data_IF_423607699446
#
_entry.id   IF_423607699446
#
_cell.length_a   1.000
_cell.length_b   1.000
_cell.length_c   1.000
_cell.angle_alpha   90.00
_cell.angle_beta   90.00
_cell.angle_gamma   90.00
#
_symmetry.space_group_name_H-M   'P 1'
#
loop_
_entity.id
_entity.type
_entity.pdbx_description
1 polymer ?
#
# COMPACT_ATOMS: atom_id res chain seq x y z
N UNK A 1 3.78 8.05 -20.48
CA UNK A 1 3.53 8.02 -19.35
C UNK A 1 2.27 8.04 -19.33
N UNK A 2 0.95 7.44 -18.81
CA UNK A 2 -0.67 7.68 -18.85
C UNK A 2 -0.96 8.60 -17.71
N UNK A 3 -2.15 8.93 -18.17
CA UNK A 3 -2.51 10.33 -16.87
C UNK A 3 -3.80 9.28 -15.76
N UNK A 4 -3.13 9.07 -14.74
CA UNK A 4 -4.16 8.15 -13.82
C UNK A 4 -4.81 8.82 -12.40
N UNK A 5 -6.02 8.09 -11.97
CA UNK A 5 -6.01 8.59 -10.70
C UNK A 5 -6.53 7.30 -9.56
N UNK A 6 -6.67 7.85 -8.63
CA UNK A 6 -7.17 7.25 -7.40
C UNK A 6 -8.93 7.54 -6.53
N UNK A 7 -9.01 6.09 -7.49
CA UNK A 7 -10.79 6.57 -6.97
C UNK A 7 -10.94 6.54 -5.95
N UNK A 8 -10.73 6.67 -4.77
CA UNK A 8 -11.18 6.99 -3.53
C UNK A 8 -11.28 8.20 -3.51
N UNK A 9 -11.57 9.46 -4.22
CA UNK A 9 -11.40 10.53 -4.37
C UNK A 9 -13.32 11.15 -4.98
N UNK A 10 -13.64 9.45 -5.59
CA UNK A 10 -15.35 9.32 -5.58
C UNK A 10 -15.73 8.63 -5.49
N UNK A 11 -15.19 8.19 -3.90
CA UNK A 11 -15.80 6.60 -3.38
C UNK A 11 -17.58 7.13 -2.89
N UNK A 12 -17.96 8.27 -2.95
CA UNK A 12 -19.32 8.40 -2.67
C UNK A 12 -20.46 8.04 -4.26
N UNK A 13 -19.93 7.81 -5.22
CA UNK A 13 -20.34 7.60 -6.32
C UNK A 13 -20.65 5.79 -7.03
N UNK A 14 -21.04 5.09 -7.17
CA UNK A 14 -20.68 4.08 -8.13
C UNK A 14 -19.92 3.75 -8.84
N UNK A 15 -18.89 2.83 -9.11
CA UNK A 15 -17.98 2.74 -9.63
C UNK A 15 -18.05 3.27 -11.23
N UNK A 16 -19.20 2.82 -11.77
CA UNK A 16 -19.61 3.14 -13.31
C UNK A 16 -19.69 5.03 -13.26
N UNK A 17 -20.10 5.37 -12.29
CA UNK A 17 -20.30 6.48 -12.29
C UNK A 17 -19.09 7.80 -12.39
N UNK A 18 -18.03 7.00 -11.20
CA UNK A 18 -16.60 7.46 -11.37
C UNK A 18 -15.94 7.45 -12.70
N UNK A 19 -16.15 5.68 -13.19
CA UNK A 19 -15.36 5.90 -14.32
C UNK A 19 -15.77 6.78 -15.45
N UNK A 20 -17.04 6.78 -15.83
CA UNK A 20 -17.77 7.83 -16.49
C UNK A 20 -17.27 9.28 -16.65
N UNK A 21 -16.73 9.70 -15.36
CA UNK A 21 -16.76 10.94 -15.25
C UNK A 21 -15.08 11.03 -15.39
N UNK A 22 -14.02 10.14 -14.73
CA UNK A 22 -12.63 10.48 -14.82
C UNK A 22 -12.55 9.88 -16.48
N UNK A 23 -13.47 9.32 -17.53
CA UNK A 23 -13.10 9.24 -19.02
C UNK A 23 -13.47 10.49 -19.65
N UNK A 24 -14.29 11.06 -19.43
CA UNK A 24 -14.35 12.53 -19.76
C UNK A 24 -13.94 13.67 -19.62
N UNK A 25 -12.79 13.55 -18.42
CA UNK A 25 -11.35 14.09 -18.16
C UNK A 25 -10.31 13.40 -18.70
N UNK A 26 -10.45 12.42 -19.76
CA UNK A 26 -9.42 12.20 -19.94
C UNK A 26 -8.76 11.35 -20.01
N UNK A 27 -8.81 10.59 -18.44
CA UNK A 27 -8.46 9.75 -17.55
C UNK A 27 -7.73 8.24 -18.43
N UNK A 28 -6.90 7.88 -18.28
CA UNK A 28 -6.38 6.57 -19.12
C UNK A 28 -6.52 5.40 -18.34
N UNK A 29 -5.98 5.93 -16.85
CA UNK A 29 -5.73 4.41 -15.59
C UNK A 29 -6.29 5.16 -14.51
N UNK A 30 -6.61 3.85 -13.26
CA UNK A 30 -7.13 4.26 -12.14
C UNK A 30 -6.60 3.13 -10.88
N UNK A 31 -6.39 3.72 -9.89
CA UNK A 31 -6.01 3.46 -8.70
C UNK A 31 -7.41 2.79 -7.69
N UNK A 32 -7.42 1.77 -7.34
CA UNK A 32 -8.39 1.59 -6.96
C UNK A 32 -8.27 0.80 -5.59
N UNK A 33 -8.63 1.73 -4.91
CA UNK A 33 -8.52 1.50 -3.23
C UNK A 33 -9.30 0.08 -2.64
N UNK A 34 -8.36 -1.00 -2.42
CA UNK A 34 -8.84 -2.56 -1.86
C UNK A 34 -8.84 -2.27 0.06
N UNK A 35 -8.96 -1.55 0.52
CA UNK A 35 -9.53 -1.37 2.10
C UNK A 35 -8.37 -0.83 2.65
N UNK A 36 -8.40 -0.39 4.06
CA UNK A 36 -7.93 -0.02 5.02
C UNK A 36 -7.98 1.60 4.80
N UNK A 37 -7.37 2.63 4.74
CA UNK A 37 -7.29 4.31 5.01
C UNK A 37 -7.84 4.37 3.80
N UNK A 38 -8.02 4.15 2.29
CA UNK A 38 -8.41 4.27 1.03
C UNK A 38 -9.82 3.75 0.67
N UNK A 39 -10.20 2.90 2.34
CA UNK A 39 -11.41 2.10 2.04
C UNK A 39 -11.24 1.54 0.63
N UNK A 40 -12.74 0.79 0.16
CA UNK A 40 -12.82 -0.61 -0.67
C UNK A 40 -14.17 -0.09 -1.85
N UNK A 41 -14.80 1.03 -1.21
CA UNK A 41 -16.24 1.50 -1.96
C UNK A 41 -16.23 0.35 -3.42
N UNK A 42 -15.18 0.96 -4.10
CA UNK A 42 -15.17 0.81 -5.90
C UNK A 42 -14.40 -0.54 -6.07
N UNK A 43 -13.55 -1.48 -4.80
CA UNK A 43 -13.03 -2.10 -5.55
C UNK A 43 -12.96 -3.57 -3.78
N UNK A 44 -13.76 -4.12 -3.63
CA UNK A 44 -14.00 -5.10 -2.31
C UNK A 44 -13.13 -6.51 -2.38
N UNK A 45 -12.38 -6.74 -1.95
CA UNK A 45 -11.44 -7.88 -2.24
C UNK A 45 -11.70 -9.54 -1.63
N UNK A 46 -12.86 -9.35 -0.48
CA UNK A 46 -13.80 -9.92 -0.22
C UNK A 46 -14.75 -10.31 -0.58
N UNK A 47 -15.65 -9.39 -1.44
CA UNK A 47 -16.47 -9.93 -2.34
C UNK A 47 -15.75 -10.13 -3.34
N UNK A 48 -14.84 -9.83 -4.34
CA UNK A 48 -14.73 -9.90 -5.75
C UNK A 48 -14.12 -11.60 -5.84
N UNK A 49 -13.05 -11.54 -4.59
CA UNK A 49 -12.70 -13.18 -4.52
C UNK A 49 -13.36 -14.00 -4.30
N UNK A 50 -14.68 -13.92 -3.55
CA UNK A 50 -15.81 -14.88 -3.25
C UNK A 50 -17.25 -15.14 -3.81
N UNK A 51 -17.27 -13.92 -5.18
CA UNK A 51 -18.35 -14.04 -6.07
C UNK A 51 -18.24 -13.67 -7.48
N UNK A 52 -18.29 -14.86 -8.25
CA UNK A 52 -17.94 -14.94 -9.85
C UNK A 52 -18.42 -13.96 -10.24
N UNK A 53 -19.70 -13.78 -10.08
CA UNK A 53 -20.88 -12.71 -10.65
C UNK A 53 -20.51 -11.36 -10.80
N UNK A 54 -20.12 -10.68 -9.07
CA UNK A 54 -19.17 -9.78 -9.32
C UNK A 54 -18.18 -9.40 -9.44
N UNK A 55 -17.56 -10.45 -9.81
CA UNK A 55 -16.15 -10.24 -10.27
C UNK A 55 -16.22 -9.93 -11.52
N UNK A 56 -17.08 -10.65 -12.39
CA UNK A 56 -17.47 -10.71 -13.70
C UNK A 56 -17.38 -9.16 -14.38
N UNK A 57 -18.67 -8.68 -13.38
CA UNK A 57 -19.26 -7.32 -13.57
C UNK A 57 -18.35 -6.34 -13.52
N UNK A 58 -17.75 -6.23 -12.11
CA UNK A 58 -16.55 -5.65 -12.00
C UNK A 58 -15.71 -5.56 -13.11
N UNK A 59 -15.08 -6.51 -13.71
CA UNK A 59 -14.06 -6.39 -14.82
C UNK A 59 -14.70 -6.02 -16.47
N UNK A 60 -16.08 -6.08 -16.02
CA UNK A 60 -16.57 -5.51 -17.71
C UNK A 60 -17.24 -4.46 -17.52
N UNK A 61 -17.02 -3.12 -16.51
CA UNK A 61 -17.55 -2.35 -15.97
C UNK A 61 -16.08 -1.68 -16.24
N UNK A 62 -15.16 -1.86 -15.95
CA UNK A 62 -13.57 -1.33 -15.94
C UNK A 62 -13.65 -1.45 -17.59
N UNK A 63 -13.73 -2.31 -18.47
CA UNK A 63 -13.58 -2.49 -19.64
C UNK A 63 -14.17 -1.53 -20.61
N UNK A 64 -16.01 -1.57 -19.99
CA UNK A 64 -16.75 -1.06 -20.66
C UNK A 64 -16.12 0.55 -21.03
N UNK A 65 -15.29 1.32 -19.91
CA UNK A 65 -14.69 2.42 -19.85
C UNK A 65 -13.20 2.56 -20.48
N UNK A 66 -12.83 1.24 -21.00
CA UNK A 66 -11.24 1.24 -21.59
C UNK A 66 -10.49 2.08 -20.42
N UNK A 67 -10.44 1.54 -19.64
CA UNK A 67 -9.73 2.01 -18.22
C UNK A 67 -8.70 0.80 -17.86
N UNK A 68 -7.73 1.06 -17.33
CA UNK A 68 -6.26 0.24 -17.50
C UNK A 68 -6.16 0.21 -15.47
N UNK A 69 -5.64 -0.14 -15.18
CA UNK A 69 -5.73 -0.27 -13.58
C UNK A 69 -4.25 -0.69 -13.24
N UNK A 70 -3.74 0.41 -12.80
CA UNK A 70 -2.65 1.25 -12.37
C UNK A 70 -1.50 -0.10 -11.35
N UNK A 71 -2.92 -0.20 -10.07
CA UNK A 71 -2.45 -0.83 -8.94
C UNK A 71 -3.63 -0.71 -8.20
N UNK A 72 -3.66 -1.68 -7.02
CA UNK A 72 -4.45 -2.29 -5.97
C UNK A 72 -3.68 -1.65 -4.90
N UNK A 73 -4.36 -0.62 -4.09
CA UNK A 73 -4.19 -0.12 -3.20
C UNK A 73 -4.72 -0.45 -1.77
N UNK A 74 -3.57 -0.96 -0.69
CA UNK A 74 -4.37 -1.41 0.85
C UNK A 74 -3.80 -1.26 1.58
N UNK A 75 -3.67 0.66 1.72
CA UNK A 75 -2.89 1.14 3.15
C UNK A 75 -3.53 1.07 4.04
N UNK A 76 -2.05 0.61 5.17
CA UNK A 76 -2.68 0.43 6.59
C UNK A 76 -1.17 -0.05 7.04
N UNK A 77 -1.36 -0.42 8.61
CA UNK A 77 -0.21 -0.74 9.24
C UNK A 77 -0.68 -2.18 9.78
N UNK A 78 -0.01 -3.22 8.89
CA UNK A 78 0.04 -4.54 9.46
C UNK A 78 0.81 -4.41 11.00
N UNK A 79 1.60 -4.15 11.14
CA UNK A 79 2.17 -3.91 11.94
C UNK A 79 1.96 -3.52 13.61
N UNK A 80 0.86 -3.31 13.46
CA UNK A 80 0.33 -2.03 14.43
C UNK A 80 0.51 -2.40 15.64
N UNK A 81 0.74 -1.93 16.93
CA UNK A 81 0.57 -2.56 18.51
C UNK A 81 -0.73 -3.44 18.41
N UNK A 82 -1.73 -2.89 18.18
CA UNK A 82 -2.77 -3.70 18.53
C UNK A 82 -3.18 -4.74 17.47
N UNK A 83 -3.17 -5.98 18.00
CA UNK A 83 -3.00 -6.88 17.20
C UNK A 83 -4.19 -7.33 16.25
N UNK A 84 -5.30 -7.02 17.04
CA UNK A 84 -6.72 -7.18 15.63
C UNK A 84 -6.26 -6.24 14.52
N UNK A 85 -5.90 -4.68 14.64
CA UNK A 85 -5.75 -3.88 13.84
C UNK A 85 -4.92 -4.28 13.12
N UNK A 86 -3.80 -4.91 13.44
CA UNK A 86 -2.60 -5.99 12.58
C UNK A 86 -2.82 -6.63 11.50
N UNK A 87 -3.64 -7.79 12.45
CA UNK A 87 -4.58 -8.48 11.61
C UNK A 87 -5.14 -8.54 10.99
N UNK A 88 -6.25 -7.34 11.30
CA UNK A 88 -7.32 -6.57 9.95
C UNK A 88 -6.42 -6.26 8.20
N UNK A 89 -5.52 -5.08 9.26
CA UNK A 89 -4.36 -4.76 7.86
C UNK A 89 -4.04 -5.90 7.08
N UNK A 90 -3.21 -6.84 7.79
CA UNK A 90 -2.52 -7.66 6.85
C UNK A 90 -3.80 -8.14 6.33
N UNK A 91 -4.84 -9.10 6.73
CA UNK A 91 -5.44 -9.85 6.10
C UNK A 91 -6.50 -8.85 4.75
N UNK A 92 -6.29 -7.71 4.75
CA UNK A 92 -6.70 -6.60 3.84
C UNK A 92 -5.74 -6.88 2.18
N UNK A 93 -4.33 -7.30 3.04
CA UNK A 93 -2.91 -6.86 1.88
C UNK A 93 -3.29 -8.21 1.37
N UNK A 94 -2.82 -9.31 2.36
CA UNK A 94 -3.55 -10.45 1.74
C UNK A 94 -4.18 -10.70 0.57
N UNK A 95 -5.51 -10.43 0.67
CA UNK A 95 -6.85 -10.29 0.09
C UNK A 95 -6.66 -9.69 -1.48
N UNK A 96 -5.90 -8.32 -1.25
CA UNK A 96 -5.73 -7.19 -2.28
C UNK A 96 -4.43 -8.42 -3.20
N UNK A 97 -3.67 -8.93 -2.54
CA UNK A 97 -2.43 -9.38 -3.21
C UNK A 97 -3.44 -10.74 -3.99
N UNK A 98 -4.11 -11.88 -3.49
CA UNK A 98 -5.09 -12.49 -4.26
C UNK A 98 -5.68 -12.17 -5.30
N UNK A 99 -6.32 -10.73 -5.17
CA UNK A 99 -6.98 -9.87 -5.93
C UNK A 99 -6.31 -9.46 -7.26
N UNK A 100 -5.37 -8.89 -6.88
CA UNK A 100 -4.46 -8.69 -7.70
C UNK A 100 -4.05 -10.03 -8.68
N UNK A 101 -3.99 -11.36 -8.30
CA UNK A 101 -3.55 -12.77 -9.10
C UNK A 101 -4.74 -12.65 -10.08
N UNK A 102 -6.02 -12.48 -9.59
CA UNK A 102 -7.31 -13.36 -10.35
C UNK A 102 -7.04 -12.41 -11.33
N UNK A 103 -7.10 -10.56 -10.83
CA UNK A 103 -7.24 -9.55 -12.22
C UNK A 103 -5.82 -9.85 -13.20
N UNK A 104 -4.52 -10.53 -12.81
CA UNK A 104 -3.54 -10.46 -13.52
C UNK A 104 -2.71 -9.39 -13.36
N UNK A 105 -3.03 -8.89 -12.26
CA UNK A 105 -2.23 -7.16 -12.12
C UNK A 105 -1.08 -7.70 -11.27
N UNK A 106 0.14 -6.97 -11.22
CA UNK A 106 1.35 -7.97 -10.49
C UNK A 106 2.06 -6.83 -9.50
N UNK A 107 1.08 -5.76 -9.27
CA UNK A 107 1.26 -4.02 -8.14
C UNK A 107 0.66 -4.25 -7.26
N UNK A 108 0.49 -4.35 -5.90
CA UNK A 108 0.09 -3.68 -5.60
C UNK A 108 0.90 -2.14 -4.34
N UNK A 109 0.09 -1.02 -3.72
CA UNK A 109 0.08 -0.49 -3.39
C UNK A 109 -0.20 0.35 -1.99
N UNK A 110 0.82 0.29 -0.82
CA UNK A 110 0.55 0.02 0.70
C UNK A 110 1.42 0.82 1.35
N UNK A 111 1.25 0.95 2.99
CA UNK A 111 2.22 1.47 3.92
C UNK A 111 2.98 0.77 4.37
N UNK A 112 4.47 0.84 4.90
CA UNK A 112 5.40 -0.48 5.39
C UNK A 112 4.91 -0.52 7.08
N UNK A 113 3.66 -0.06 7.30
CA UNK A 113 3.40 -0.19 8.80
C UNK A 113 4.37 0.75 10.15
N UNK A 114 4.03 0.82 11.11
CA UNK A 114 4.88 1.30 12.37
C UNK A 114 3.92 0.81 13.52
N UNK A 115 5.35 -0.10 14.22
CA UNK A 115 5.27 -1.12 15.26
C UNK A 115 4.87 0.15 16.60
N UNK A 116 4.76 0.26 17.98
CA UNK A 116 5.16 0.19 18.66
C UNK A 116 7.19 0.54 19.30
N UNK A 117 7.13 0.85 20.70
CA UNK A 117 7.86 0.87 21.37
C UNK A 117 8.96 -0.51 21.72
N UNK A 118 7.62 -1.40 22.53
CA UNK A 118 7.91 -2.92 22.72
C UNK A 118 7.04 -4.07 22.47
N UNK A 119 6.91 -4.62 22.65
CA UNK A 119 5.56 -5.57 22.69
C UNK A 119 4.60 -5.51 23.14
N UNK A 120 4.69 -4.69 24.03
CA UNK A 120 3.31 -4.89 24.79
C UNK A 120 2.84 -2.75 24.63
N UNK A 121 3.19 -2.28 23.75
CA UNK A 121 2.83 -0.71 23.39
C UNK A 121 1.19 -1.02 22.72
N UNK A 122 0.36 0.29 22.91
CA UNK A 122 -0.79 0.54 22.23
C UNK A 122 -0.75 0.80 21.73
N UNK A 123 0.01 1.71 20.82
CA UNK A 123 -0.07 2.48 20.11
C UNK A 123 1.41 3.03 19.17
N UNK A 124 0.62 2.98 17.91
CA UNK A 124 2.38 3.35 17.16
C UNK A 124 3.59 3.69 17.69
N UNK A 125 4.81 3.99 17.33
CA UNK A 125 5.69 4.94 17.42
C UNK A 125 7.02 5.28 16.87
N UNK A 126 6.49 6.11 15.90
CA UNK A 126 7.17 6.99 14.48
C UNK A 126 8.46 7.02 15.28
N UNK A 127 9.55 6.58 15.35
CA UNK A 127 11.07 7.08 15.63
C UNK A 127 11.56 7.50 14.57
N UNK A 128 12.22 8.39 14.54
CA UNK A 128 12.38 8.96 13.56
C UNK A 128 14.34 10.01 13.65
N UNK A 129 14.50 9.90 15.18
CA UNK A 129 15.55 10.75 16.01
C UNK A 129 16.09 9.08 16.65
N UNK A 130 17.68 9.11 16.08
CA UNK A 130 18.41 8.12 17.07
C UNK A 130 19.41 8.57 18.10
N UNK A 131 18.56 9.59 18.54
CA UNK A 131 19.39 10.00 20.06
C UNK A 131 17.90 10.70 20.89
N UNK A 132 17.86 10.51 21.85
CA UNK A 132 19.03 9.48 23.13
C UNK A 132 18.57 8.16 22.82
N UNK A 133 19.93 7.64 23.05
CA UNK A 133 20.20 5.71 22.66
C UNK A 133 18.97 5.22 23.05
N UNK A 134 18.03 5.23 23.86
CA UNK A 134 16.64 4.87 24.14
C UNK A 134 15.88 4.87 22.86
N UNK A 135 15.99 5.64 21.51
CA UNK A 135 15.25 5.64 20.46
C UNK A 135 16.17 5.23 19.31
N UNK A 136 17.44 4.97 19.59
CA UNK A 136 18.17 3.85 18.86
C UNK A 136 17.77 2.56 19.12
N UNK A 137 17.91 2.33 20.38
CA UNK A 137 17.23 1.02 20.70
C UNK A 137 15.64 0.55 20.58
N UNK A 138 14.77 1.62 20.75
CA UNK A 138 13.42 1.21 20.10
C UNK A 138 13.56 0.97 18.50
N UNK A 139 13.97 1.78 17.52
CA UNK A 139 14.21 1.95 16.26
C UNK A 139 14.74 0.34 15.61
N UNK A 140 15.91 -0.35 16.32
CA UNK A 140 16.71 -1.56 16.14
C UNK A 140 15.50 -2.26 16.14
N UNK A 141 15.05 -2.49 17.36
CA UNK A 141 13.66 -3.31 18.02
C UNK A 141 12.63 -3.14 16.63
N UNK A 142 12.37 -2.30 16.42
CA UNK A 142 10.88 -1.97 15.30
C UNK A 142 11.40 -2.44 13.95
N UNK A 143 12.95 -2.35 13.43
CA UNK A 143 13.02 -2.50 12.53
C UNK A 143 13.79 -4.19 12.11
N UNK A 144 14.35 -4.31 13.46
CA UNK A 144 14.83 -6.39 13.49
C UNK A 144 13.93 -7.21 13.79
N UNK A 145 13.13 -7.17 14.65
CA UNK A 145 12.41 -7.86 14.81
C UNK A 145 10.53 -8.10 14.96
N UNK A 146 10.76 -6.58 13.79
CA UNK A 146 8.79 -6.80 13.80
C UNK A 146 8.87 -6.33 12.49
N UNK A 147 9.23 -5.70 11.65
CA UNK A 147 9.28 -5.03 10.23
C UNK A 147 9.55 -5.81 9.50
N UNK A 148 10.93 -5.96 9.50
CA UNK A 148 11.80 -6.74 8.59
C UNK A 148 11.23 -7.94 8.47
N UNK A 149 10.96 -9.01 9.61
CA UNK A 149 10.23 -10.19 9.51
C UNK A 149 9.18 -10.38 8.76
N UNK A 150 7.95 -9.52 9.53
CA UNK A 150 6.67 -9.34 8.55
C UNK A 150 6.81 -9.19 6.79
N UNK A 151 7.97 -8.45 6.74
CA UNK A 151 7.91 -8.06 4.97
C UNK A 151 8.52 -9.33 4.39
N UNK A 152 9.29 -10.10 5.27
CA UNK A 152 10.04 -11.19 4.23
C UNK A 152 8.74 -11.85 3.98
N UNK A 153 8.27 -12.37 5.48
CA UNK A 153 6.82 -13.48 4.99
C UNK A 153 5.92 -12.63 3.80
N UNK A 154 5.38 -11.37 4.42
CA UNK A 154 4.33 -10.83 3.01
C UNK A 154 4.88 -10.77 1.47
N UNK A 155 6.63 -10.39 1.62
CA UNK A 155 6.87 -10.62 0.18
C UNK A 155 6.93 -11.94 -0.35
N UNK A 156 7.16 -13.02 0.22
CA UNK A 156 7.19 -14.27 -0.19
C UNK A 156 5.92 -14.83 -0.74
N UNK A 157 4.75 -14.71 0.19
CA UNK A 157 4.07 -14.77 -0.05
C UNK A 157 2.87 -14.18 -1.25
N UNK A 158 3.30 -12.74 -1.67
CA UNK A 158 3.13 -11.89 -3.02
C UNK A 158 3.91 -12.41 -3.91
N UNK A 159 4.97 -12.79 -4.30
CA UNK A 159 5.95 -13.46 -5.42
C UNK A 159 5.15 -14.77 -5.25
N UNK A 160 4.46 -16.34 -4.39
CA UNK A 160 3.85 -16.85 -4.79
C UNK A 160 2.97 -16.73 -5.66
N UNK A 161 1.78 -15.71 -5.31
CA UNK A 161 0.74 -14.85 -5.97
C UNK A 161 0.96 -14.38 -7.53
N UNK A 162 2.25 -14.12 -7.84
CA UNK A 162 2.56 -13.11 -9.23
C UNK A 162 2.64 -11.88 -8.57
N UNK A 163 2.60 -11.33 -7.98
CA UNK A 163 2.59 -9.95 -7.31
C UNK A 163 4.27 -9.72 -7.36
N UNK A 164 5.18 -8.89 -7.72
CA UNK A 164 6.37 -9.31 -7.86
C UNK A 164 6.42 -7.22 -7.48
N UNK A 165 6.01 -6.29 -7.25
CA UNK A 165 5.80 -5.20 -7.22
C UNK A 165 5.45 -4.90 -5.80
N UNK A 166 5.99 -4.32 -4.74
CA UNK A 166 5.06 -3.74 -3.76
C UNK A 166 5.13 -2.34 -3.62
N UNK A 167 4.51 -1.40 -3.79
CA UNK A 167 5.14 0.12 -3.78
C UNK A 167 4.70 0.54 -2.29
N UNK A 168 5.33 1.22 -1.28
CA UNK A 168 5.11 1.69 -0.51
C UNK A 168 5.54 3.03 -0.80
N UNK A 169 3.65 3.56 0.13
CA UNK A 169 4.31 5.03 -0.28
C UNK A 169 5.21 5.36 1.60
N UNK A 170 5.78 6.81 0.57
CA UNK A 170 7.26 7.34 1.34
C UNK A 170 6.27 8.23 2.53
N UNK A 171 5.24 7.75 3.06
CA UNK A 171 4.00 8.48 3.89
C UNK A 171 5.27 8.22 5.96
N UNK A 172 4.93 9.75 6.31
CA UNK A 172 5.23 10.40 7.63
C UNK A 172 4.26 9.78 8.34
N UNK A 173 4.84 9.16 9.62
CA UNK A 173 4.36 8.34 10.85
C UNK A 173 4.35 7.05 10.19
N UNK A 174 5.23 6.23 8.93
CA UNK A 174 5.70 4.89 9.25
C UNK A 174 7.14 4.66 8.91
N UNK A 175 7.48 3.41 9.13
CA UNK A 175 8.88 3.18 9.18
C UNK A 175 10.01 3.41 7.77
N UNK A 176 8.80 3.39 6.91
CA UNK A 176 9.28 3.63 5.45
C UNK A 176 8.82 5.02 5.24
N UNK A 177 9.50 6.48 5.20
CA UNK A 177 9.03 7.43 4.78
C UNK A 177 9.61 8.53 4.41
N UNK A 178 10.94 7.70 3.97
CA UNK A 178 11.65 8.57 2.70
C UNK A 178 12.49 7.80 2.12
N UNK A 179 13.27 8.30 1.05
CA UNK A 179 14.37 7.26 0.51
C UNK A 179 15.31 6.24 1.32
N UNK A 180 15.55 6.72 1.69
CA UNK A 180 16.71 5.99 3.16
C UNK A 180 16.16 4.73 3.42
N UNK A 181 14.79 5.00 4.16
CA UNK A 181 14.76 3.94 5.29
C UNK A 181 13.51 2.87 3.78
N UNK A 182 13.58 3.62 3.22
CA UNK A 182 12.99 2.52 1.20
C UNK A 182 14.18 1.87 1.22
N UNK A 183 14.99 2.14 0.48
CA UNK A 183 16.25 1.87 0.00
C UNK A 183 16.92 0.60 1.15
N UNK A 184 16.85 0.75 2.69
CA UNK A 184 17.03 0.05 3.72
C UNK A 184 16.14 -1.21 3.77
N UNK A 185 14.62 -1.13 3.79
CA UNK A 185 13.71 -2.14 4.02
C UNK A 185 14.30 -2.94 2.32
N UNK A 186 14.09 -2.24 1.13
CA UNK A 186 14.42 -2.97 -0.15
C UNK A 186 15.63 -4.19 0.13
N UNK A 187 16.96 -3.48 0.61
CA UNK A 187 18.26 -4.33 1.16
C UNK A 187 17.95 -5.53 1.79
N UNK A 188 17.23 -5.28 2.79
CA UNK A 188 16.78 -6.34 3.92
C UNK A 188 15.96 -7.55 3.44
N UNK A 189 14.86 -7.10 2.81
CA UNK A 189 13.59 -7.87 2.09
C UNK A 189 13.90 -8.57 0.65
N UNK A 190 14.29 -7.55 -0.20
CA UNK A 190 14.28 -8.04 -1.68
C UNK A 190 13.77 -6.68 -2.16
N UNK A 191 13.78 -7.42 -3.77
CA UNK A 191 14.26 -6.24 -5.08
C UNK A 191 12.15 -6.06 -5.73
N UNK A 192 11.41 -6.60 -4.65
CA UNK A 192 10.34 -6.17 -4.80
C UNK A 192 10.00 -5.17 -4.09
N UNK A 193 10.16 -4.69 -3.48
CA UNK A 193 10.25 -3.53 -2.69
C UNK A 193 10.05 -2.58 -3.52
N UNK A 194 9.20 -1.28 -3.59
CA UNK A 194 9.31 -0.15 -4.55
C UNK A 194 8.46 0.93 -4.19
N UNK A 195 8.94 2.17 -4.34
CA UNK A 195 8.55 3.42 -4.04
C UNK A 195 6.63 3.51 -4.76
N UNK A 196 5.64 3.96 -4.04
CA UNK A 196 5.09 4.58 -4.75
C UNK A 196 5.07 6.14 -4.40
N UNK A 197 5.41 6.96 -4.90
CA UNK A 197 5.95 8.16 -5.15
C UNK A 197 5.42 9.19 -4.65
N UNK A 198 4.97 9.66 -4.19
CA UNK A 198 4.08 11.24 -3.74
C UNK A 198 5.54 11.94 -3.40
N UNK A 199 5.52 12.75 -4.04
CA UNK A 199 6.73 14.00 -3.45
C UNK A 199 5.91 14.52 -2.36
N UNK A 200 4.61 14.99 -2.15
CA UNK A 200 4.17 15.87 -1.30
C UNK A 200 4.54 15.84 -0.11
N UNK A 201 4.94 14.32 0.21
CA UNK A 201 5.27 13.57 1.67
C UNK A 201 6.32 13.94 1.67
N UNK A 202 7.53 13.97 0.49
CA UNK A 202 9.25 14.52 0.66
C UNK A 202 9.33 16.03 0.73
N UNK A 203 8.45 16.81 -0.19
CA UNK A 203 8.54 18.65 0.43
C UNK A 203 8.27 18.63 1.71
N UNK A 204 6.94 18.20 2.17
CA UNK A 204 6.68 18.11 3.58
C UNK A 204 7.63 17.85 4.71
N UNK A 205 8.54 17.40 4.45
CA UNK A 205 9.74 16.56 5.37
C UNK A 205 11.10 17.91 4.66
N UNK A 206 11.07 18.91 4.46
CA UNK A 206 12.32 19.30 3.60
C UNK A 206 13.27 18.76 2.59
N UNK A 207 12.61 17.65 2.13
CA UNK A 207 13.67 17.30 1.06
C UNK A 207 13.30 17.06 -0.71
N UNK A 208 14.48 17.72 -1.12
CA UNK A 208 14.59 17.79 -2.93
C UNK A 208 13.59 16.31 -3.29
N UNK A 209 12.38 16.18 -4.14
CA UNK A 209 11.77 15.08 -4.82
C UNK A 209 12.62 14.69 -5.98
N UNK A 210 13.31 15.72 -6.88
CA UNK A 210 14.25 15.13 -7.71
C UNK A 210 15.29 14.49 -7.46
N UNK A 211 15.91 15.30 -6.17
CA UNK A 211 17.27 13.71 -5.65
C UNK A 211 16.98 12.83 -5.17
N UNK A 212 15.87 12.82 -4.43
CA UNK A 212 15.00 11.35 -4.17
C UNK A 212 14.84 10.23 -5.60
N UNK A 213 14.45 10.51 -6.11
CA UNK A 213 14.42 10.42 -7.41
C UNK A 213 15.83 9.30 -8.50
N UNK A 214 16.83 10.01 -8.03
CA UNK A 214 17.94 10.02 -8.58
C UNK A 214 18.75 8.54 -7.87
#
# INVERSE_FOLDING_TARGET
>A
MKLGVFTCLLQNLPLEEALKYFKSLGIEMIELGCGGFPGNAHCDPETLLNDEDKFNEFVATVKKYDMEISALSCHGNPVHPDKEKAAAYDKTIRDTILLAEKLGLHQINTFSGCPGDCPESKHPNWVVCPWPDDFSEVLKWQWEEVLVPYWKDLVAFAKAHGVNKIALELHPGFCVYNTESLLKLREAVGPEIGANFDPSHLIWQGMDPVACIR
#
